data_IF_765803972236
#
_entry.id   IF_765803972236
#
_cell.length_a   1.000
_cell.length_b   1.000
_cell.length_c   1.000
_cell.angle_alpha   90.00
_cell.angle_beta   90.00
_cell.angle_gamma   90.00
#
_symmetry.space_group_name_H-M   'P 1'
#
loop_
_entity.id
_entity.type
_entity.pdbx_description
1 polymer ?
#
# COMPACT_ATOMS: atom_id res chain seq x y z
N UNK A 1 50.81 1.94 -56.03
CA UNK A 1 50.20 0.93 -55.11
C UNK A 1 49.27 1.35 -54.54
N UNK A 2 47.59 1.35 -55.13
CA UNK A 2 46.64 1.98 -54.84
C UNK A 2 46.45 0.90 -53.01
N UNK A 3 46.37 1.75 -51.75
CA UNK A 3 45.47 1.41 -50.82
C UNK A 3 44.32 0.95 -50.61
N UNK A 4 43.43 0.46 -50.79
CA UNK A 4 41.87 0.02 -50.58
C UNK A 4 41.53 0.76 -48.96
N UNK A 5 40.76 1.42 -48.69
CA UNK A 5 40.61 1.22 -47.19
C UNK A 5 39.73 0.49 -47.08
N UNK A 6 40.12 -0.39 -46.22
CA UNK A 6 39.52 -1.39 -45.36
C UNK A 6 38.14 -0.76 -44.38
N UNK A 7 36.97 -1.37 -44.63
CA UNK A 7 35.57 -1.20 -43.99
C UNK A 7 35.68 -1.40 -42.90
N UNK A 8 35.43 -1.41 -41.58
CA UNK A 8 35.55 -1.91 -40.66
C UNK A 8 33.73 -3.51 -40.77
N UNK A 9 34.04 -4.29 -39.96
CA UNK A 9 32.86 -5.22 -40.58
C UNK A 9 31.98 -4.64 -39.28
N UNK A 10 30.64 -4.14 -39.36
CA UNK A 10 29.71 -4.22 -38.53
C UNK A 10 29.63 -5.29 -37.40
N UNK A 11 30.18 -4.94 -35.93
CA UNK A 11 29.85 -6.02 -35.03
C UNK A 11 28.40 -6.06 -34.67
N UNK A 12 27.76 -7.14 -35.48
CA UNK A 12 26.07 -7.40 -34.80
C UNK A 12 26.14 -7.28 -33.23
N UNK A 13 25.50 -6.39 -32.67
CA UNK A 13 25.53 -6.52 -30.89
C UNK A 13 24.53 -7.49 -31.23
N UNK A 14 24.07 -8.72 -30.18
CA UNK A 14 23.37 -9.24 -29.75
C UNK A 14 21.98 -8.90 -29.57
N UNK A 15 21.03 -10.04 -30.13
CA UNK A 15 19.40 -9.35 -30.15
C UNK A 15 19.29 -8.94 -28.81
N UNK A 16 18.72 -7.81 -28.44
CA UNK A 16 17.51 -7.75 -27.50
C UNK A 16 16.53 -8.79 -26.70
N UNK A 17 16.58 -8.90 -25.22
CA UNK A 17 15.10 -9.74 -25.52
C UNK A 17 13.98 -9.14 -26.15
N UNK A 18 13.51 -10.35 -26.77
CA UNK A 18 12.37 -10.21 -27.49
C UNK A 18 11.26 -10.68 -26.53
N UNK A 19 10.10 -9.69 -26.70
CA UNK A 19 9.39 -10.11 -25.73
C UNK A 19 8.23 -11.06 -26.03
N UNK A 20 8.12 -12.14 -25.77
CA UNK A 20 7.36 -14.00 -26.37
C UNK A 20 7.29 -14.91 -25.78
N UNK A 21 8.92 -14.97 -25.33
CA UNK A 21 9.50 -16.05 -24.91
C UNK A 21 9.94 -16.18 -23.19
N UNK A 22 9.76 -16.09 -22.02
CA UNK A 22 9.83 -16.61 -20.69
C UNK A 22 10.56 -17.55 -21.15
N UNK A 23 12.09 -17.54 -20.83
CA UNK A 23 12.95 -18.74 -20.56
C UNK A 23 12.31 -19.70 -19.25
N UNK A 24 12.20 -20.96 -20.00
CA UNK A 24 11.73 -21.92 -18.68
C UNK A 24 12.23 -21.79 -17.43
N UNK A 25 13.44 -21.35 -17.76
CA UNK A 25 14.61 -21.05 -16.43
C UNK A 25 13.86 -20.15 -15.54
N UNK A 26 13.21 -19.00 -16.15
CA UNK A 26 12.07 -17.59 -15.61
C UNK A 26 11.31 -18.16 -15.36
N UNK A 27 10.58 -19.08 -14.68
CA UNK A 27 9.52 -19.43 -14.35
C UNK A 27 9.96 -20.19 -12.88
N UNK A 28 9.56 -20.14 -11.53
CA UNK A 28 9.35 -20.08 -10.56
C UNK A 28 9.38 -21.74 -10.28
N UNK A 29 9.61 -22.71 -11.18
CA UNK A 29 9.62 -24.07 -11.09
C UNK A 29 9.96 -24.77 -9.99
N UNK A 30 11.15 -23.73 -9.44
CA UNK A 30 12.43 -24.37 -8.13
C UNK A 30 12.47 -22.97 -7.46
N UNK A 31 11.08 -22.64 -7.06
CA UNK A 31 11.20 -21.80 -5.59
C UNK A 31 10.38 -22.35 -5.24
N UNK A 32 11.46 -22.89 -4.03
CA UNK A 32 11.10 -23.22 -3.03
C UNK A 32 10.17 -22.14 -1.83
N UNK A 33 8.98 -22.05 -2.33
CA UNK A 33 8.16 -21.42 -1.47
C UNK A 33 7.33 -22.30 0.10
N UNK A 34 8.76 -21.97 1.09
CA UNK A 34 8.22 -22.54 2.45
C UNK A 34 7.90 -21.21 2.89
N UNK A 35 6.99 -21.80 3.76
CA UNK A 35 5.95 -20.75 4.69
C UNK A 35 7.17 -20.26 5.86
N UNK A 36 8.29 -19.32 6.16
CA UNK A 36 8.37 -18.74 7.24
C UNK A 36 7.95 -17.63 7.87
N UNK A 37 7.09 -17.18 7.55
CA UNK A 37 6.01 -16.27 7.96
C UNK A 37 6.70 -14.86 7.73
N UNK A 38 6.43 -13.89 9.00
CA UNK A 38 7.77 -12.61 9.36
C UNK A 38 7.67 -12.48 10.43
N UNK A 39 8.43 -11.26 10.51
CA UNK A 39 9.09 -10.55 12.04
C UNK A 39 7.27 -10.30 13.17
N UNK A 40 6.33 -10.91 12.83
CA UNK A 40 5.14 -10.51 13.81
C UNK A 40 4.53 -11.90 14.14
N UNK A 41 4.75 -13.09 13.16
CA UNK A 41 4.40 -14.52 13.33
C UNK A 41 5.03 -15.24 12.41
N UNK A 42 5.46 -16.99 12.98
CA UNK A 42 5.75 -17.48 12.16
C UNK A 42 6.08 -17.97 10.96
N UNK A 43 4.41 -18.15 10.47
CA UNK A 43 3.64 -18.88 9.82
C UNK A 43 2.81 -18.73 9.18
N UNK A 44 2.77 -17.35 7.61
CA UNK A 44 1.76 -16.54 7.14
C UNK A 44 0.24 -17.94 7.06
N UNK A 45 0.59 -19.01 6.84
CA UNK A 45 -0.34 -19.99 6.75
C UNK A 45 -1.84 -20.02 8.29
N UNK A 46 -1.09 -19.68 9.36
CA UNK A 46 -1.66 -19.51 10.39
C UNK A 46 -2.02 -17.98 11.22
N UNK A 47 -1.23 -17.28 10.55
CA UNK A 47 -1.45 -15.93 10.92
C UNK A 47 -2.80 -15.27 11.33
N UNK A 48 -2.89 -14.62 12.03
CA UNK A 48 -4.08 -14.35 13.19
C UNK A 48 -4.38 -12.53 12.52
N UNK A 49 -3.64 -12.02 11.90
CA UNK A 49 -4.01 -10.61 11.49
C UNK A 49 -4.55 -10.89 9.82
N UNK A 50 -6.08 -9.81 10.26
CA UNK A 50 -7.14 -10.00 8.93
C UNK A 50 -6.60 -9.73 7.71
N UNK A 51 -5.45 -8.87 7.19
CA UNK A 51 -4.71 -8.56 6.56
C UNK A 51 -3.16 -8.84 6.56
N UNK A 52 -2.14 -9.02 5.39
CA UNK A 52 -1.21 -9.75 5.61
C UNK A 52 -0.19 -7.92 5.50
N UNK A 53 1.09 -7.83 6.81
CA UNK A 53 1.58 -6.82 6.31
C UNK A 53 1.95 -6.28 5.69
N UNK A 54 2.44 -6.95 4.17
CA UNK A 54 3.05 -6.94 3.25
C UNK A 54 2.37 -6.17 2.12
N UNK A 55 0.78 -6.87 2.05
CA UNK A 55 -0.05 -6.04 1.34
C UNK A 55 -0.72 -5.34 1.44
N UNK A 56 -0.90 -4.49 3.33
CA UNK A 56 -1.50 -3.30 3.65
C UNK A 56 -0.63 -2.32 3.11
N UNK A 57 -0.71 -0.82 2.73
CA UNK A 57 -0.12 0.38 2.91
C UNK A 57 -0.54 0.93 3.60
N UNK A 58 1.36 0.87 4.30
CA UNK A 58 2.15 1.29 5.67
C UNK A 58 1.97 0.26 6.46
N UNK A 59 1.58 -1.03 6.46
CA UNK A 59 2.24 -2.04 6.88
C UNK A 59 0.92 -2.19 8.26
N UNK A 60 1.47 -2.95 8.97
CA UNK A 60 1.28 -3.44 10.62
C UNK A 60 0.55 -1.93 11.48
N UNK A 61 1.39 -0.87 11.19
CA UNK A 61 1.43 0.04 11.79
C UNK A 61 0.05 1.14 11.22
N UNK A 62 -0.62 0.99 9.96
CA UNK A 62 -1.48 1.65 9.25
C UNK A 62 -2.71 0.71 10.12
N UNK A 63 -2.63 -0.98 10.04
CA UNK A 63 -4.02 -1.89 10.67
C UNK A 63 -4.08 -1.40 11.84
N UNK A 64 -3.09 -0.99 12.58
CA UNK A 64 -3.19 -0.66 14.25
C UNK A 64 -4.29 0.34 14.28
N UNK A 65 -3.37 1.39 13.73
CA UNK A 65 -3.95 2.85 13.64
C UNK A 65 -5.60 3.22 12.59
N UNK A 66 -5.86 2.44 11.97
CA UNK A 66 -7.14 2.06 11.76
C UNK A 66 -8.14 1.33 12.54
N UNK A 67 -7.67 0.21 13.28
CA UNK A 67 -8.57 -0.17 14.19
C UNK A 67 -8.50 0.73 15.64
N UNK A 68 -7.34 1.33 15.70
CA UNK A 68 -7.89 2.68 17.00
C UNK A 68 -9.02 3.94 16.63
N UNK A 69 -8.50 4.16 15.27
CA UNK A 69 -9.63 5.50 14.89
C UNK A 69 -10.55 4.86 14.55
N UNK A 70 -11.38 3.93 14.29
CA UNK A 70 -12.46 3.15 14.00
C UNK A 70 -13.36 3.21 15.81
N UNK A 71 -12.46 2.73 16.43
CA UNK A 71 -12.89 2.95 17.96
C UNK A 71 -13.39 4.01 18.28
N UNK A 72 -12.33 5.46 18.15
CA UNK A 72 -12.12 6.88 18.39
C UNK A 72 -13.63 7.41 17.90
N UNK A 73 -13.80 6.96 16.78
CA UNK A 73 -14.96 7.09 15.62
C UNK A 73 -16.32 7.15 16.57
N UNK A 74 -15.77 5.44 17.21
CA UNK A 74 -17.72 5.03 17.58
C UNK A 74 -18.08 5.55 18.92
N UNK A 75 -16.98 5.67 19.94
CA UNK A 75 -17.06 6.92 21.13
C UNK A 75 -17.22 7.84 21.06
N UNK A 76 -17.01 8.64 19.94
CA UNK A 76 -17.51 10.22 19.72
C UNK A 76 -18.61 10.14 18.84
N UNK A 77 -19.14 9.28 18.08
CA UNK A 77 -20.25 9.19 17.21
C UNK A 77 -21.41 8.50 18.10
N UNK A 78 -21.30 7.83 18.73
CA UNK A 78 -22.17 6.58 19.13
C UNK A 78 -22.08 7.03 20.79
N UNK A 79 -21.23 6.92 21.87
CA UNK A 79 -21.38 7.23 23.15
C UNK A 79 -21.31 8.46 23.13
N UNK A 80 -21.06 9.29 22.51
CA UNK A 80 -20.80 10.88 22.92
C UNK A 80 -19.77 11.20 23.51
N UNK A 81 -18.68 10.36 24.08
CA UNK A 81 -17.31 10.86 24.82
C UNK A 81 -16.55 11.91 23.85
N UNK A 82 -16.59 12.84 25.03
CA UNK A 82 -15.46 13.80 25.04
C UNK A 82 -14.17 13.69 24.22
N UNK A 83 -13.86 14.66 23.59
CA UNK A 83 -12.36 15.12 23.04
C UNK A 83 -11.44 14.33 23.87
N UNK A 84 -11.80 14.90 25.02
CA UNK A 84 -10.10 15.07 25.85
C UNK A 84 -10.04 13.93 26.64
N UNK A 85 -11.26 13.20 26.59
CA UNK A 85 -11.60 11.89 27.46
C UNK A 85 -10.78 10.73 26.60
N UNK A 86 -11.40 10.87 25.17
CA UNK A 86 -10.94 9.86 23.94
C UNK A 86 -9.35 10.05 24.33
N UNK A 87 -8.65 11.51 24.27
CA UNK A 87 -7.56 11.31 24.16
C UNK A 87 -6.34 10.74 25.09
N UNK A 88 -7.45 10.64 26.79
CA UNK A 88 -6.64 10.41 27.47
C UNK A 88 -6.43 8.66 27.66
N UNK A 89 -8.28 7.94 27.22
CA UNK A 89 -8.18 6.73 26.98
C UNK A 89 -6.97 5.80 26.29
N UNK A 90 -6.72 6.30 25.00
CA UNK A 90 -5.87 5.81 23.94
C UNK A 90 -4.17 6.83 24.22
N UNK A 91 -4.29 7.38 24.90
CA UNK A 91 -2.97 7.95 25.38
C UNK A 91 -2.36 8.88 24.10
N UNK A 92 -3.18 9.32 23.36
CA UNK A 92 -2.99 9.78 22.42
C UNK A 92 -3.75 11.67 22.49
N UNK A 93 -2.82 12.38 21.81
CA UNK A 93 -2.80 14.15 21.45
C UNK A 93 -4.55 14.58 20.93
N UNK A 94 -4.74 15.39 21.63
CA UNK A 94 -6.30 15.86 20.98
C UNK A 94 -6.17 15.88 19.51
N UNK A 95 -4.98 16.41 18.70
CA UNK A 95 -4.83 16.10 17.03
C UNK A 95 -5.03 15.29 16.29
N UNK A 96 -4.67 13.80 17.26
CA UNK A 96 -4.95 12.21 16.91
C UNK A 96 -5.94 12.52 16.96
N UNK A 97 -6.87 12.82 17.77
CA UNK A 97 -8.51 12.53 17.94
C UNK A 97 -9.24 13.31 16.84
N UNK A 98 -9.06 14.50 16.54
CA UNK A 98 -9.54 15.46 15.74
C UNK A 98 -9.20 14.37 13.93
N UNK A 99 -7.91 14.12 13.86
CA UNK A 99 -7.53 13.50 12.13
C UNK A 99 -8.46 12.30 12.42
N UNK A 100 -8.61 11.76 13.30
CA UNK A 100 -9.20 10.21 13.18
C UNK A 100 -10.78 10.68 12.75
N UNK A 101 -11.45 11.29 13.37
CA UNK A 101 -12.68 11.54 13.13
C UNK A 101 -12.58 12.70 11.66
N UNK A 102 -11.60 13.62 10.90
CA UNK A 102 -11.94 13.87 9.82
C UNK A 102 -11.82 12.82 9.31
N UNK A 103 -10.84 11.56 9.35
CA UNK A 103 -10.69 10.47 8.31
C UNK A 103 -11.90 9.83 7.75
N UNK A 104 -12.95 9.68 8.70
CA UNK A 104 -14.01 8.75 8.67
C UNK A 104 -15.02 9.63 7.72
N UNK A 105 -15.35 11.16 7.70
CA UNK A 105 -15.61 11.50 7.21
C UNK A 105 -15.62 12.43 6.02
N UNK A 106 -14.56 11.37 5.51
CA UNK A 106 -14.16 11.79 3.65
C UNK A 106 -14.22 10.22 3.35
N UNK A 107 -13.91 8.99 4.00
CA UNK A 107 -14.92 7.86 3.49
C UNK A 107 -16.35 7.58 3.05
N UNK A 108 -17.20 8.42 3.77
CA UNK A 108 -18.60 8.40 4.24
C UNK A 108 -19.22 10.05 3.16
N UNK A 109 -18.09 10.20 2.24
CA UNK A 109 -18.50 11.27 1.11
C UNK A 109 -19.31 10.92 -0.26
N UNK A 110 -20.75 11.07 -0.38
CA UNK A 110 -21.62 11.11 -1.41
C UNK A 110 -20.82 12.26 -2.15
N UNK A 111 -20.81 11.32 -3.38
CA UNK A 111 -20.55 12.81 -4.83
C UNK A 111 -21.05 14.18 -4.81
N UNK A 112 -20.83 15.28 -3.96
CA UNK A 112 -21.35 16.83 -3.43
C UNK A 112 -20.99 17.04 -5.10
N UNK A 113 -22.83 17.49 -5.34
CA UNK A 113 -23.17 18.31 -6.59
C UNK A 113 -22.14 19.31 -6.99
N UNK A 114 -22.53 19.54 -8.44
CA UNK A 114 -21.25 20.55 -9.40
C UNK A 114 -22.55 21.86 -9.22
N UNK A 115 -23.22 22.39 -9.25
CA UNK A 115 -24.27 23.12 -9.26
C UNK A 115 -23.86 24.27 -8.83
N UNK A 116 -22.33 24.90 -9.46
CA UNK A 116 -22.44 26.43 -9.41
C UNK A 116 -22.63 27.13 -11.10
N UNK A 117 -23.73 27.60 -10.88
CA UNK A 117 -23.99 28.17 -12.04
C UNK A 117 -22.93 29.25 -12.95
N UNK A 118 -22.24 29.16 -13.86
CA UNK A 118 -21.67 30.13 -14.72
C UNK A 118 -22.69 31.29 -15.02
N UNK A 119 -22.83 31.84 -14.34
CA UNK A 119 -23.15 33.99 -14.78
C UNK A 119 -22.57 34.48 -15.52
N UNK A 120 -22.69 34.65 -16.51
CA UNK A 120 -23.34 35.49 -17.64
C UNK A 120 -22.19 36.97 -17.56
#
# INVERSE_FOLDING_TARGET
>A
MNHAPSNPTPTLDPPGPQPGLARQDALPEHVDYRDRGCDLFPSCLSCPLPRCRYDEPGGVRAMLNRVRDREIRRMRFDDGVAINEIGRRFQVSRRTVFRALEAGRRSDGTPGDRSREVSR
#
